data_IF_146754407584
#
_entry.id   IF_146754407584
#
_cell.length_a   1.000
_cell.length_b   1.000
_cell.length_c   1.000
_cell.angle_alpha   90.00
_cell.angle_beta   90.00
_cell.angle_gamma   90.00
#
_symmetry.space_group_name_H-M   'P 1'
#
loop_
_entity.id
_entity.type
_entity.pdbx_description
1 polymer ?
#
# COMPACT_ATOMS: atom_id res chain seq x y z
N UNK A 1 6.18 16.36 16.02
CA UNK A 1 4.71 16.72 16.62
C UNK A 1 4.12 17.70 15.34
N UNK A 2 2.79 18.19 15.74
CA UNK A 2 2.17 18.59 14.74
C UNK A 2 2.66 19.92 14.10
N UNK A 3 3.54 20.59 14.63
CA UNK A 3 4.15 21.61 13.99
C UNK A 3 5.30 21.52 12.89
N UNK A 4 5.99 20.40 13.20
CA UNK A 4 7.12 19.91 12.32
C UNK A 4 6.19 19.45 11.22
N UNK A 5 5.30 18.24 10.90
CA UNK A 5 4.04 17.74 9.85
C UNK A 5 3.43 19.11 9.07
N UNK A 6 3.21 20.30 10.04
CA UNK A 6 2.33 21.76 9.55
C UNK A 6 3.86 22.20 8.53
N UNK A 7 4.98 22.21 9.10
CA UNK A 7 6.37 23.05 8.37
C UNK A 7 6.64 22.23 7.37
N UNK A 8 6.48 21.03 7.47
CA UNK A 8 6.91 19.58 6.19
C UNK A 8 5.98 20.11 5.38
N UNK A 9 5.26 19.97 5.61
CA UNK A 9 4.02 19.84 4.47
C UNK A 9 4.05 21.30 3.98
N UNK A 10 4.04 22.84 4.65
CA UNK A 10 4.29 23.96 3.98
C UNK A 10 5.55 23.89 3.25
N UNK A 11 6.82 23.32 3.48
CA UNK A 11 7.66 23.51 2.48
C UNK A 11 7.19 22.69 1.34
N UNK A 12 6.78 21.31 1.11
CA UNK A 12 6.00 21.05 0.20
C UNK A 12 5.44 21.47 -0.51
N UNK A 13 4.29 22.45 -0.22
CA UNK A 13 3.72 22.99 -0.67
C UNK A 13 4.18 23.72 -1.69
N UNK A 14 5.27 24.59 -1.25
CA UNK A 14 6.05 25.60 -1.90
C UNK A 14 7.20 24.94 -2.73
N UNK A 15 7.10 23.54 -2.78
CA UNK A 15 8.32 23.27 -3.58
C UNK A 15 8.34 23.38 -5.31
N UNK A 16 9.05 23.88 -5.88
CA UNK A 16 9.14 24.20 -7.08
C UNK A 16 8.89 22.81 -8.15
N UNK A 17 7.85 23.20 -9.44
CA UNK A 17 7.88 21.98 -9.87
C UNK A 17 9.13 21.28 -10.38
N UNK A 18 9.30 20.07 -10.24
CA UNK A 18 10.43 19.27 -10.57
C UNK A 18 10.85 20.05 -12.25
N UNK A 19 12.34 20.19 -12.20
CA UNK A 19 12.94 20.41 -13.35
C UNK A 19 12.97 19.29 -14.29
N UNK A 20 13.55 19.50 -15.80
CA UNK A 20 13.27 18.45 -16.80
C UNK A 20 14.67 17.69 -16.12
N UNK A 21 15.56 17.12 -15.79
CA UNK A 21 16.25 16.51 -15.00
C UNK A 21 16.02 15.56 -14.01
N UNK A 22 14.94 16.27 -13.08
CA UNK A 22 14.38 15.23 -12.05
C UNK A 22 13.30 14.40 -12.67
N UNK A 23 12.54 14.95 -13.70
CA UNK A 23 11.18 14.22 -14.29
C UNK A 23 12.04 13.81 -15.61
N UNK A 24 13.09 13.74 -16.08
CA UNK A 24 13.75 12.87 -17.05
C UNK A 24 14.24 11.28 -16.09
N UNK A 25 14.96 11.49 -14.61
CA UNK A 25 15.63 10.71 -14.05
C UNK A 25 14.20 10.09 -13.16
N UNK A 26 13.17 10.38 -13.20
CA UNK A 26 12.02 10.04 -12.63
C UNK A 26 11.08 8.71 -13.49
N UNK A 27 11.17 9.32 -15.19
CA UNK A 27 10.91 8.18 -15.78
C UNK A 27 12.20 7.16 -16.66
N UNK A 28 13.22 7.04 -16.35
CA UNK A 28 14.17 6.30 -16.74
C UNK A 28 13.91 5.00 -15.27
N UNK A 29 13.90 6.07 -14.28
CA UNK A 29 13.78 5.02 -12.84
C UNK A 29 12.62 3.71 -13.23
N UNK A 30 11.06 4.32 -13.60
CA UNK A 30 9.82 4.09 -14.02
C UNK A 30 10.47 2.83 -14.84
N UNK A 31 11.13 2.67 -15.68
CA UNK A 31 11.79 2.08 -16.91
C UNK A 31 12.71 0.77 -16.33
N UNK A 32 13.47 1.13 -15.16
CA UNK A 32 14.49 -0.03 -14.00
C UNK A 32 13.25 -0.94 -13.62
N UNK A 33 12.24 -0.04 -12.96
CA UNK A 33 11.15 -1.04 -12.07
C UNK A 33 9.88 -1.87 -12.07
N UNK A 34 10.22 -1.22 -13.82
CA UNK A 34 8.91 -1.85 -15.23
C UNK A 34 7.94 -1.42 -14.62
N UNK A 35 7.96 -0.24 -14.25
CA UNK A 35 6.24 -0.10 -13.55
C UNK A 35 6.09 1.75 -14.04
N UNK A 36 5.61 1.79 -15.29
CA UNK A 36 5.05 2.98 -15.76
C UNK A 36 4.21 4.27 -15.34
N UNK A 37 3.47 3.35 -14.37
CA UNK A 37 1.92 3.73 -14.11
C UNK A 37 2.20 4.67 -12.52
N UNK A 38 3.65 4.50 -11.94
CA UNK A 38 4.39 5.19 -11.04
C UNK A 38 3.70 6.85 -11.12
N UNK A 39 3.74 7.32 -10.18
CA UNK A 39 3.53 8.73 -10.31
C UNK A 39 3.87 10.17 -9.32
N UNK A 40 4.23 9.18 -8.27
CA UNK A 40 4.82 9.96 -7.07
C UNK A 40 5.80 9.43 -6.16
N UNK A 41 7.27 10.17 -5.84
CA UNK A 41 8.17 9.68 -5.33
C UNK A 41 8.23 8.98 -4.56
N UNK A 42 7.11 8.80 -3.42
CA UNK A 42 6.70 7.53 -2.59
C UNK A 42 7.00 6.24 -3.05
N UNK A 43 5.82 6.53 -3.61
CA UNK A 43 5.41 5.14 -4.66
C UNK A 43 6.66 4.43 -5.32
N UNK A 44 7.32 5.31 -5.90
CA UNK A 44 8.50 5.00 -6.44
C UNK A 44 9.25 4.20 -6.18
N UNK A 45 10.21 4.65 -4.70
CA UNK A 45 10.54 4.32 -3.62
C UNK A 45 10.07 2.89 -3.07
N UNK A 46 8.88 2.52 -3.08
CA UNK A 46 8.23 1.43 -2.34
C UNK A 46 9.00 0.44 -3.19
N UNK A 47 8.70 1.10 -5.38
CA UNK A 47 8.81 0.39 -6.09
C UNK A 47 10.12 -0.67 -6.15
N UNK A 48 11.16 0.30 -6.08
CA UNK A 48 12.76 -0.12 -6.19
C UNK A 48 12.66 -0.75 -4.91
N UNK A 49 12.55 -0.48 -3.83
CA UNK A 49 12.35 -1.87 -2.54
C UNK A 49 11.92 -3.05 -2.92
N UNK A 50 10.58 -3.13 -3.78
CA UNK A 50 10.03 -4.53 -4.11
C UNK A 50 11.62 -4.61 -5.18
N UNK A 51 11.70 -4.28 -6.03
CA UNK A 51 12.44 -4.60 -7.06
C UNK A 51 13.72 -4.75 -6.30
N UNK A 52 14.62 -4.50 -5.38
CA UNK A 52 15.50 -4.51 -5.09
C UNK A 52 15.69 -6.02 -4.15
N UNK A 53 14.93 -5.94 -3.24
CA UNK A 53 14.65 -6.58 -1.96
C UNK A 53 13.28 -7.41 -2.04
N UNK A 54 12.74 -7.27 -2.67
CA UNK A 54 11.52 -8.50 -3.03
C UNK A 54 10.27 -8.08 -2.12
N UNK A 55 9.19 -9.01 -1.91
CA UNK A 55 8.05 -8.27 -1.54
C UNK A 55 7.63 -8.93 -0.39
N UNK A 56 7.19 -8.56 0.95
CA UNK A 56 7.75 -9.16 1.90
C UNK A 56 6.63 -10.28 2.23
N UNK A 57 6.80 -11.75 2.57
CA UNK A 57 6.40 -12.86 2.46
C UNK A 57 6.27 -13.53 4.00
N UNK A 58 7.04 -13.59 4.87
CA UNK A 58 7.19 -13.78 5.68
C UNK A 58 6.23 -12.99 7.22
N UNK A 59 5.18 -12.65 7.41
CA UNK A 59 4.85 -11.86 8.33
C UNK A 59 4.78 -12.24 9.72
N UNK A 60 5.39 -13.19 9.86
CA UNK A 60 5.67 -13.82 11.74
C UNK A 60 6.73 -12.86 12.02
N UNK A 61 7.88 -12.43 11.34
CA UNK A 61 8.77 -11.75 11.96
C UNK A 61 9.18 -9.92 11.37
N UNK A 62 8.08 -9.81 10.05
CA UNK A 62 7.83 -8.36 10.03
C UNK A 62 6.54 -8.29 9.55
N UNK A 63 6.54 -6.55 8.77
CA UNK A 63 5.35 -6.27 8.92
C UNK A 63 5.08 -6.40 6.87
N UNK A 64 3.70 -6.34 6.63
CA UNK A 64 3.77 -6.23 4.95
C UNK A 64 4.04 -5.15 4.80
N UNK A 65 4.05 -4.71 3.04
CA UNK A 65 4.19 -3.10 2.31
C UNK A 65 3.28 -2.16 3.12
N UNK A 66 3.65 -1.17 3.47
CA UNK A 66 2.76 0.01 3.81
C UNK A 66 1.21 0.15 3.40
N UNK A 67 0.36 -0.18 3.96
CA UNK A 67 -1.28 0.19 3.23
C UNK A 67 -0.84 1.84 2.46
N UNK A 68 -0.70 2.85 3.15
CA UNK A 68 -0.30 3.59 1.73
C UNK A 68 0.47 3.46 0.57
N UNK A 69 1.31 2.49 0.49
CA UNK A 69 1.87 2.38 -1.03
C UNK A 69 1.48 1.76 -2.21
N UNK A 70 1.31 2.87 -2.84
CA UNK A 70 1.25 2.38 -4.01
C UNK A 70 2.13 2.21 -5.21
N UNK A 71 3.43 1.67 -4.38
CA UNK A 71 4.83 1.12 -5.60
C UNK A 71 4.05 -0.71 -6.08
N UNK A 72 2.81 -1.00 -5.95
CA UNK A 72 2.21 -1.94 -7.27
C UNK A 72 1.11 -0.99 -8.08
N UNK A 73 1.45 -0.67 -9.00
CA UNK A 73 0.63 -0.92 -10.45
C UNK A 73 0.13 1.23 -9.99
N UNK A 74 0.92 1.77 -9.03
CA UNK A 74 0.13 3.07 -8.69
C UNK A 74 -1.25 2.75 -7.48
N UNK A 75 -1.38 1.78 -7.41
CA UNK A 75 -2.44 1.15 -6.97
C UNK A 75 -2.61 0.93 -5.25
N UNK A 76 -2.60 2.05 -4.21
CA UNK A 76 -2.59 2.17 -2.96
C UNK A 76 -3.25 0.88 -2.21
N UNK A 77 -2.75 0.23 -1.00
CA UNK A 77 -3.19 -1.05 -0.44
C UNK A 77 -2.97 -2.30 -1.47
N UNK A 78 -2.29 -2.16 -2.42
CA UNK A 78 -2.27 -3.72 -3.83
C UNK A 78 -1.57 -4.24 -3.13
N UNK A 79 -0.04 -3.59 -2.83
CA UNK A 79 1.24 -4.15 -2.48
C UNK A 79 1.13 -4.88 -1.35
N UNK A 80 0.09 -4.21 -0.22
CA UNK A 80 0.31 -5.11 1.22
C UNK A 80 -1.17 -6.06 0.80
N UNK A 81 -1.58 -6.01 -0.06
CA UNK A 81 -2.74 -7.33 -0.21
C UNK A 81 -1.78 -8.45 -1.00
N UNK A 82 -0.59 -8.29 -1.75
CA UNK A 82 0.08 -8.88 -2.40
C UNK A 82 1.02 -9.48 -1.03
N UNK A 83 1.14 -9.21 -0.54
CA UNK A 83 2.37 -9.40 0.57
C UNK A 83 1.69 -10.20 1.03
N UNK A 84 0.74 -10.48 1.89
CA UNK A 84 -0.70 -11.14 2.68
C UNK A 84 -0.75 -12.55 2.02
N UNK A 85 -0.75 -12.27 0.22
CA UNK A 85 -1.06 -13.42 -0.48
C UNK A 85 0.23 -14.49 -0.40
N UNK A 86 1.10 -13.88 -0.52
CA UNK A 86 2.53 -14.55 -0.31
C UNK A 86 2.85 -14.85 0.93
N UNK A 87 2.38 -13.96 2.03
CA UNK A 87 2.73 -14.82 3.45
C UNK A 87 1.78 -16.19 3.48
N UNK A 88 0.60 -15.86 2.55
CA UNK A 88 -0.68 -16.87 3.23
C UNK A 88 -0.36 -18.21 2.52
N UNK A 89 0.21 -18.12 1.26
CA UNK A 89 0.82 -19.43 0.44
C UNK A 89 1.91 -19.95 1.22
N UNK A 90 2.82 -19.13 1.92
CA UNK A 90 3.84 -19.61 2.99
C UNK A 90 3.63 -20.08 3.92
N UNK A 91 2.15 -20.00 4.35
CA UNK A 91 1.68 -20.54 5.73
C UNK A 91 2.13 -19.59 7.04
N UNK A 92 3.21 -18.13 6.77
CA UNK A 92 3.77 -17.18 7.00
C UNK A 92 2.75 -16.34 7.47
N UNK A 93 1.54 -15.87 7.63
CA UNK A 93 1.17 -14.91 7.51
C UNK A 93 1.12 -14.32 9.27
N UNK A 94 1.16 -14.81 10.31
CA UNK A 94 1.39 -14.69 11.50
C UNK A 94 -0.16 -14.18 12.05
N UNK A 95 -0.15 -12.96 12.52
CA UNK A 95 -1.57 -12.68 13.51
C UNK A 95 -2.83 -11.54 12.03
N UNK A 96 -1.90 -11.74 11.38
CA UNK A 96 -2.69 -10.96 10.06
C UNK A 96 -3.53 -11.49 9.67
N UNK A 97 -4.87 -10.26 9.37
CA UNK A 97 -6.17 -11.12 8.70
C UNK A 97 -6.06 -11.07 7.35
N UNK A 98 -6.62 -12.07 6.59
CA UNK A 98 -6.24 -12.16 4.89
C UNK A 98 -7.87 -12.55 4.06
N UNK A 99 -7.48 -11.92 3.28
CA UNK A 99 -9.16 -12.30 2.42
C UNK A 99 -9.98 -12.05 2.94
N UNK A 100 -11.44 -12.72 2.81
CA UNK A 100 -12.61 -12.75 3.25
C UNK A 100 -12.79 -12.14 4.93
N UNK A 101 -11.63 -12.49 5.95
CA UNK A 101 -11.23 -12.13 7.10
C UNK A 101 -10.80 -10.48 7.40
N UNK A 102 -10.49 -9.97 6.12
CA UNK A 102 -9.83 -8.77 6.48
C UNK A 102 -10.94 -7.50 5.02
N UNK A 103 -11.21 -6.78 6.12
CA UNK A 103 -12.33 -5.28 5.36
C UNK A 103 -11.55 -5.03 4.33
N UNK A 104 -10.02 -4.68 4.43
CA UNK A 104 -9.27 -3.85 3.47
C UNK A 104 -9.06 -4.96 2.30
N UNK A 105 -8.68 -6.04 2.40
CA UNK A 105 -8.79 -6.63 1.38
C UNK A 105 -9.76 -6.84 0.31
N UNK A 106 -10.81 -7.33 0.98
CA UNK A 106 -12.09 -7.69 0.31
C UNK A 106 -12.93 -6.17 -0.54
N UNK A 107 -12.49 -4.91 0.11
CA UNK A 107 -12.59 -3.72 -0.59
C UNK A 107 -11.62 -3.72 -1.77
N UNK A 108 -10.21 -4.06 -1.41
CA UNK A 108 -9.15 -3.96 -2.34
C UNK A 108 -9.85 -4.87 -3.60
N UNK A 109 -9.71 -6.37 -3.44
CA UNK A 109 -10.22 -7.31 -4.67
C UNK A 109 -11.47 -6.92 -5.39
N UNK A 110 -12.41 -6.15 -4.37
CA UNK A 110 -13.86 -5.82 -5.21
C UNK A 110 -13.47 -4.37 -6.17
N UNK A 111 -12.12 -3.37 -5.54
CA UNK A 111 -12.07 -2.34 -6.58
C UNK A 111 -11.14 -3.05 -7.67
N UNK A 112 -10.30 -4.10 -7.72
CA UNK A 112 -9.93 -4.30 -8.84
C UNK A 112 -10.71 -6.26 -9.42
N UNK A 113 -11.64 -6.32 -8.92
CA UNK A 113 -12.49 -6.70 -9.58
C UNK A 113 -11.75 -8.29 -10.28
N UNK A 114 -11.22 -8.73 -8.79
CA UNK A 114 -10.64 -9.85 -8.04
C UNK A 114 -11.37 -10.50 -7.17
N UNK A 115 -11.77 -12.10 -7.36
CA UNK A 115 -11.49 -12.99 -6.38
C UNK A 115 -10.47 -13.12 -5.35
N UNK A 116 -11.10 -13.76 -4.07
CA UNK A 116 -9.64 -14.10 -3.60
C UNK A 116 -9.29 -15.57 -4.10
N UNK A 117 -9.77 -16.25 -4.79
CA UNK A 117 -9.20 -17.27 -5.55
C UNK A 117 -8.40 -17.04 -6.76
N UNK A 118 -8.21 -16.20 -7.83
CA UNK A 118 -7.87 -15.65 -9.24
C UNK A 118 -6.47 -15.03 -8.16
N UNK A 119 -6.53 -13.96 -7.15
CA UNK A 119 -5.51 -13.88 -6.70
C UNK A 119 -4.64 -14.48 -6.23
N UNK A 120 -4.90 -15.53 -5.07
CA UNK A 120 -4.27 -16.89 -4.88
C UNK A 120 -3.57 -17.37 -5.45
N UNK A 121 -4.53 -18.14 -6.97
CA UNK A 121 -3.67 -18.66 -7.56
C UNK A 121 -2.55 -18.17 -8.98
N UNK A 122 -3.17 -16.69 -9.26
CA UNK A 122 -2.52 -15.48 -9.71
C UNK A 122 -1.03 -15.52 -9.09
N UNK A 123 -0.70 -15.35 -7.47
CA UNK A 123 0.46 -15.06 -7.06
C UNK A 123 1.37 -16.03 -7.03
N UNK A 124 0.60 -17.40 -6.65
CA UNK A 124 0.88 -18.68 -6.58
C UNK A 124 1.69 -18.96 -7.83
N UNK A 125 1.72 -19.05 -8.75
CA UNK A 125 1.81 -18.87 -10.10
C UNK A 125 3.38 -18.29 -10.49
N UNK A 126 4.00 -17.15 -9.77
CA UNK A 126 4.87 -16.18 -9.93
C UNK A 126 5.62 -15.68 -9.60
N UNK A 127 6.68 -16.35 -9.41
CA UNK A 127 7.73 -15.97 -8.36
C UNK A 127 8.77 -14.86 -8.61
N UNK A 128 8.32 -14.33 -9.37
CA UNK A 128 9.32 -12.73 -9.63
C UNK A 128 8.52 -11.70 -9.71
N UNK A 129 8.86 -10.45 -9.78
CA UNK A 129 8.25 -9.11 -9.38
C UNK A 129 7.44 -9.22 -11.02
N UNK A 130 8.10 -8.81 -12.02
CA UNK A 130 8.20 -8.55 -13.53
C UNK A 130 7.35 -9.66 -13.87
N UNK A 131 7.01 -10.78 -13.65
CA UNK A 131 5.68 -11.72 -14.34
C UNK A 131 4.64 -11.40 -13.63
N UNK A 132 4.75 -10.98 -12.16
CA UNK A 132 3.63 -11.00 -11.20
C UNK A 132 2.48 -9.28 -11.56
N UNK A 133 3.94 -8.32 -11.91
CA UNK A 133 3.07 -7.30 -12.17
C UNK A 133 2.73 -7.25 -14.07
N UNK A 134 3.37 -8.23 -14.66
CA UNK A 134 2.54 -8.18 -16.10
C UNK A 134 1.19 -8.99 -16.11
N UNK A 135 0.80 -9.75 -15.42
CA UNK A 135 -0.16 -10.48 -14.71
C UNK A 135 -1.37 -10.10 -14.25
N UNK A 136 -0.99 -8.58 -13.08
CA UNK A 136 -1.65 -7.83 -12.44
C UNK A 136 -1.94 -6.67 -13.09
N UNK A 137 -1.27 -6.34 -14.35
CA UNK A 137 -1.73 -5.60 -15.73
C UNK A 137 -3.07 -6.10 -16.48
N UNK A 138 -2.60 -7.33 -16.49
CA UNK A 138 -3.80 -8.25 -17.24
C UNK A 138 -5.53 -8.33 -17.18
N UNK A 139 -5.22 -8.38 -15.81
CA UNK A 139 -6.37 -8.73 -14.78
C UNK A 139 -7.08 -6.86 -14.31
N UNK A 140 -6.38 -6.18 -13.85
CA UNK A 140 -6.45 -4.66 -13.31
C UNK A 140 -7.00 -3.77 -14.67
N UNK A 141 -8.65 -3.67 -15.45
CA UNK A 141 -9.18 -2.91 -16.41
C UNK A 141 -9.28 -1.98 -15.47
N UNK A 142 -8.25 -0.87 -15.11
CA UNK A 142 -8.92 0.22 -14.15
C UNK A 142 -8.04 1.65 -14.76
N UNK A 143 -9.14 2.38 -14.91
CA UNK A 143 -7.91 3.79 -15.63
C UNK A 143 -7.56 4.47 -14.81
N UNK A 144 -6.94 5.40 -15.10
CA UNK A 144 -5.98 6.09 -14.31
C UNK A 144 -6.72 6.65 -13.23
N UNK A 145 -8.19 7.54 -13.66
CA UNK A 145 -8.98 8.25 -13.42
C UNK A 145 -9.76 7.49 -11.89
N UNK A 146 -9.90 6.31 -12.14
CA UNK A 146 -10.40 5.34 -11.06
C UNK A 146 -9.31 5.25 -10.03
N UNK A 147 -7.92 4.77 -10.61
CA UNK A 147 -7.05 4.22 -9.38
C UNK A 147 -6.70 5.92 -8.56
N UNK A 148 -6.64 7.21 -9.14
CA UNK A 148 -7.13 8.34 -8.90
C UNK A 148 -7.47 8.26 -7.38
N UNK A 149 -8.63 8.35 -7.60
CA UNK A 149 -9.97 8.53 -6.89
C UNK A 149 -10.04 7.15 -5.84
N UNK A 150 -9.60 6.07 -6.00
CA UNK A 150 -9.34 5.32 -5.41
C UNK A 150 -8.55 5.60 -4.28
N UNK A 151 -7.26 5.92 -4.43
CA UNK A 151 -6.35 6.15 -3.70
C UNK A 151 -6.20 7.17 -3.04
N UNK A 152 -7.49 8.25 -3.02
CA UNK A 152 -7.63 9.60 -2.39
C UNK A 152 -8.67 9.18 -1.74
N UNK A 153 -9.93 8.53 -2.05
CA UNK A 153 -10.78 7.42 -0.78
C UNK A 153 -10.18 7.02 0.00
N UNK A 154 -9.07 5.98 -0.30
CA UNK A 154 -8.69 5.31 1.00
C UNK A 154 -7.68 5.93 1.75
N UNK A 155 -6.34 7.16 1.13
CA UNK A 155 -5.77 7.70 1.84
C UNK A 155 -6.62 8.89 3.07
N UNK A 156 -7.80 8.93 2.71
CA UNK A 156 -8.52 9.86 3.30
C UNK A 156 -10.01 9.08 4.29
N UNK A 157 -10.02 8.15 3.84
CA UNK A 157 -11.06 7.13 4.59
C UNK A 157 -10.66 7.14 6.53
N UNK A 158 -11.55 7.63 7.19
CA UNK A 158 -11.88 7.18 8.38
C UNK A 158 -13.08 6.51 9.02
N UNK A 159 -13.11 6.72 10.16
CA UNK A 159 -14.51 5.48 10.86
C UNK A 159 -15.63 6.16 10.34
N UNK A 160 -16.77 5.37 9.82
CA UNK A 160 -17.82 5.92 9.14
C UNK A 160 -19.02 5.88 10.00
N UNK A 161 -19.17 5.82 11.15
CA UNK A 161 -20.20 5.30 12.64
C UNK A 161 -19.87 5.55 13.78
N UNK A 162 -20.76 5.23 14.47
CA UNK A 162 -20.02 5.76 16.19
C UNK A 162 -19.30 4.18 17.04
N UNK A 163 -19.98 3.25 16.33
CA UNK A 163 -19.00 1.69 16.70
C UNK A 163 -17.53 1.90 15.94
N UNK A 164 -17.33 2.09 14.89
CA UNK A 164 -16.04 2.14 13.98
C UNK A 164 -15.52 3.21 14.70
N UNK A 165 -15.64 4.23 14.99
CA UNK A 165 -15.13 5.37 15.70
C UNK A 165 -14.47 4.53 17.20
N UNK A 166 -15.43 4.04 18.27
CA UNK A 166 -14.89 3.43 19.23
C UNK A 166 -13.82 2.67 18.74
N UNK A 167 -13.86 1.38 18.05
CA UNK A 167 -13.35 0.82 17.73
C UNK A 167 -11.46 1.28 17.03
N UNK A 168 -11.62 2.03 16.54
CA UNK A 168 -11.00 2.98 15.88
C UNK A 168 -10.21 3.85 17.46
N UNK A 169 -10.61 4.21 17.80
CA UNK A 169 -10.51 5.44 18.87
C UNK A 169 -9.36 3.74 20.02
N UNK A 170 -9.88 2.94 20.42
CA UNK A 170 -9.44 1.66 21.36
C UNK A 170 -8.06 1.26 20.62
N UNK A 171 -7.86 1.22 19.30
CA UNK A 171 -7.09 0.90 18.36
C UNK A 171 -5.84 2.07 18.73
N UNK A 172 -6.69 3.13 18.13
CA UNK A 172 -5.20 4.54 17.90
C UNK A 172 -4.55 4.54 19.63
N UNK A 173 -5.32 4.49 20.45
CA UNK A 173 -4.88 4.67 21.73
C UNK A 173 -3.75 3.57 22.13
N UNK A 174 -4.04 2.10 22.05
CA UNK A 174 -3.21 0.90 21.85
C UNK A 174 -1.45 1.66 21.79
N UNK A 175 -1.79 2.14 20.13
CA UNK A 175 -0.22 2.60 19.56
C UNK A 175 0.24 3.79 20.27
N UNK A 176 -0.53 4.34 20.60
CA UNK A 176 0.09 5.63 21.54
C UNK A 176 -0.17 6.91 20.81
N UNK A 177 -1.02 6.94 19.67
CA UNK A 177 -1.66 7.99 18.60
C UNK A 177 -3.11 7.82 18.82
N UNK A 178 -3.50 8.66 19.93
CA UNK A 178 -5.13 9.14 19.67
C UNK A 178 -5.23 10.02 18.65
N UNK A 179 -4.53 10.77 17.78
CA UNK A 179 -4.71 11.71 17.05
C UNK A 179 -4.42 11.71 15.51
N UNK A 180 -4.55 10.31 15.36
CA UNK A 180 -5.28 9.73 14.10
C UNK A 180 -6.60 9.49 13.73
N UNK A 181 -6.76 10.19 12.31
CA UNK A 181 -8.48 10.00 11.64
C UNK A 181 -8.35 9.10 10.96
N UNK A 182 -7.29 8.30 9.89
CA UNK A 182 -7.54 7.59 8.75
C UNK A 182 -7.37 6.31 9.40
N UNK A 183 -7.91 5.12 8.71
CA UNK A 183 -7.37 3.29 8.54
C UNK A 183 -5.99 3.31 8.07
N UNK A 184 -5.40 3.71 7.21
CA UNK A 184 -4.47 3.66 6.64
C UNK A 184 -3.18 4.09 7.48
N UNK A 185 -3.49 5.34 8.37
CA UNK A 185 -2.40 5.74 9.05
C UNK A 185 -2.31 4.74 10.44
N UNK A 186 -3.44 4.39 10.48
CA UNK A 186 -3.57 3.21 11.97
C UNK A 186 -2.99 2.78 11.90
N UNK A 187 -2.98 1.51 10.27
CA UNK A 187 -2.50 0.40 9.73
C UNK A 187 -0.95 0.40 10.02
N UNK A 188 -0.60 1.34 9.31
CA UNK A 188 0.71 1.70 9.22
C UNK A 188 1.73 1.62 10.50
N UNK A 189 0.62 2.47 11.72
CA UNK A 189 1.13 2.87 13.07
C UNK A 189 0.97 1.66 13.60
N UNK A 190 0.07 -0.03 13.61
CA UNK A 190 0.46 -0.82 14.21
C UNK A 190 1.43 -1.48 13.63
N UNK A 191 1.60 -1.86 12.57
CA UNK A 191 2.65 -2.37 12.06
C UNK A 191 3.91 -2.12 12.23
N UNK A 192 4.28 -0.77 12.70
CA UNK A 192 5.60 -0.27 13.29
C UNK A 192 5.66 0.03 14.72
N UNK A 193 4.49 -0.23 15.57
CA UNK A 193 4.04 -0.58 16.95
C UNK A 193 4.79 -2.21 17.24
N UNK A 194 3.94 -3.04 15.98
CA UNK A 194 4.82 -4.82 16.36
C UNK A 194 5.46 -5.18 15.80
N UNK A 195 6.23 -4.12 14.74
CA UNK A 195 7.90 -4.49 14.51
C UNK A 195 8.48 -3.46 14.25
N UNK A 196 9.17 -2.77 15.63
CA UNK A 196 10.09 -1.76 15.65
C UNK A 196 10.96 -1.66 14.86
N UNK A 197 11.89 -1.05 13.90
CA UNK A 197 12.93 -1.23 13.10
C UNK A 197 13.81 -0.63 13.87
#
# INVERSE_FOLDING_TARGET
NLDQIKAFNAVERDRKPPDETYRRGFEERKLIVGQPEITTMPDMLDAEDMHDFGIPSDLTVGSPLSAHSGGILGVVCLGRLVSKTKAFLNGKLGEYKFGANSGLDVNTMQFLDLTETELVDGVDRRSDLPDLLQWLRSKIDKSRHEIVDWNQDRRARGPWNEEIQKMFDVRAAAVGRPDLTTFLNLLDCEDANDYPQ
#
